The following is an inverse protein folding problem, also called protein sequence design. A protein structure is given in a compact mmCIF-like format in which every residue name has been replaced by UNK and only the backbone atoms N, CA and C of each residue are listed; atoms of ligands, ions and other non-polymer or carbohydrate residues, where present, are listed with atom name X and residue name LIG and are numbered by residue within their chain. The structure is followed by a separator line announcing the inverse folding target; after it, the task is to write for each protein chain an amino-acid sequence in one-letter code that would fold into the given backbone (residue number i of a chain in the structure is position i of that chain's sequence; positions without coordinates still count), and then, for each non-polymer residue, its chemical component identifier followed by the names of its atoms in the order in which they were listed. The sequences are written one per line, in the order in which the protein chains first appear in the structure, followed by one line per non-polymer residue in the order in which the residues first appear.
data_IF_710989183690
#
_entry.id   IF_710989183690
#
_cell.length_a   1.000
_cell.length_b   1.000
_cell.length_c   1.000
_cell.angle_alpha   90.00
_cell.angle_beta   90.00
_cell.angle_gamma   90.00
#
_symmetry.space_group_name_H-M   'P 1'
#
loop_
_entity.id
_entity.type
_entity.pdbx_description
1 polymer ?
#
# COMPACT_ATOMS: atom_id res chain seq x y z
N UNK A 1 -1.26 -38.73 48.47
CA UNK A 1 -1.26 -39.31 46.88
C UNK A 1 -2.51 -38.95 46.46
N UNK A 2 -2.61 -38.30 45.56
CA UNK A 2 -1.92 -37.51 44.44
C UNK A 2 -2.57 -35.67 43.96
N UNK A 3 -1.84 -35.20 44.14
CA UNK A 3 -2.79 -33.81 43.62
C UNK A 3 -2.09 -33.89 41.41
N UNK A 4 -3.30 -33.43 40.83
CA UNK A 4 -3.51 -32.87 39.40
C UNK A 4 -4.63 -32.28 38.94
N UNK A 5 -3.62 -30.71 38.79
CA UNK A 5 -4.63 -29.72 38.05
C UNK A 5 -4.86 -30.10 36.39
N UNK A 6 -6.02 -29.63 36.33
CA UNK A 6 -6.33 -29.15 34.80
C UNK A 6 -7.98 -28.74 35.10
N UNK A 7 -8.34 -27.44 34.17
CA UNK A 7 -7.82 -26.60 33.02
C UNK A 7 -8.48 -25.60 32.96
N UNK A 8 -7.14 -24.77 32.82
CA UNK A 8 -7.25 -23.14 31.83
C UNK A 8 -8.32 -22.59 31.40
N UNK A 9 -8.93 -21.67 31.45
CA UNK A 9 -8.12 -20.41 30.84
C UNK A 9 -8.95 -20.18 29.69
N UNK A 10 -10.27 -19.00 29.63
CA UNK A 10 -10.16 -18.32 28.59
C UNK A 10 -11.58 -16.69 28.45
N UNK A 11 -10.99 -16.29 29.30
CA UNK A 11 -10.61 -14.50 28.97
C UNK A 11 -11.83 -14.22 28.53
N UNK A 12 -12.50 -13.22 28.92
CA UNK A 12 -13.06 -11.75 28.70
C UNK A 12 -12.76 -10.95 27.58
N UNK A 13 -12.91 -10.85 26.15
CA UNK A 13 -12.61 -9.71 25.48
C UNK A 13 -13.50 -8.73 24.93
N UNK A 14 -13.90 -7.93 25.77
CA UNK A 14 -14.83 -6.84 25.82
C UNK A 14 -14.49 -6.29 24.78
N UNK A 15 -15.30 -5.94 23.55
CA UNK A 15 -15.36 -5.03 22.50
C UNK A 15 -14.39 -3.78 22.94
N UNK A 16 -13.73 -3.44 22.24
CA UNK A 16 -13.00 -2.24 22.53
C UNK A 16 -12.12 -2.05 20.73
N UNK A 17 -12.84 -0.94 20.03
CA UNK A 17 -11.73 -0.75 18.71
C UNK A 17 -10.54 0.22 19.56
N UNK A 18 -9.63 -0.82 19.02
CA UNK A 18 -8.11 -0.53 19.66
C UNK A 18 -7.69 1.01 18.58
N UNK A 19 -7.51 1.70 19.64
CA UNK A 19 -6.93 2.99 18.93
C UNK A 19 -5.74 2.57 17.96
N UNK A 20 -5.56 3.18 16.89
CA UNK A 20 -4.24 4.05 16.19
C UNK A 20 -3.22 3.11 16.78
N UNK A 21 -2.54 2.20 15.71
CA UNK A 21 -1.19 1.62 15.69
C UNK A 21 -0.27 2.35 14.79
N UNK A 22 -0.20 3.72 14.82
CA UNK A 22 0.78 4.41 13.88
C UNK A 22 2.05 3.81 14.49
N UNK A 23 2.55 2.95 14.22
CA UNK A 23 3.99 1.93 15.13
C UNK A 23 4.78 0.74 13.73
N UNK A 24 5.24 1.62 12.87
CA UNK A 24 6.55 1.44 12.25
C UNK A 24 7.22 2.41 11.13
N UNK A 25 8.01 3.55 11.38
CA UNK A 25 8.81 4.63 10.78
C UNK A 25 9.56 3.83 9.42
N UNK A 26 8.69 3.30 8.62
CA UNK A 26 9.60 3.40 7.32
C UNK A 26 9.48 4.74 6.91
N UNK A 27 11.01 5.07 6.58
CA UNK A 27 11.05 6.29 6.16
C UNK A 27 10.33 6.95 5.09
N UNK A 28 9.35 7.91 5.46
CA UNK A 28 7.93 7.84 5.55
C UNK A 28 8.30 8.16 3.90
N UNK A 29 7.87 7.32 3.03
CA UNK A 29 7.49 7.13 1.27
C UNK A 29 6.38 7.95 1.22
N UNK A 30 6.81 9.55 0.42
CA UNK A 30 5.53 10.23 0.57
C UNK A 30 4.56 9.52 -0.48
N UNK A 31 3.54 9.49 0.56
CA UNK A 31 1.88 9.21 -0.21
C UNK A 31 1.65 10.49 -1.18
N UNK A 32 1.70 9.92 -2.27
CA UNK A 32 1.10 10.80 -3.60
C UNK A 32 -0.11 10.18 -3.69
N UNK A 33 -1.86 11.14 -4.01
CA UNK A 33 -2.77 10.92 -4.23
C UNK A 33 -3.05 11.07 -5.33
N UNK A 34 -3.81 10.25 -6.34
CA UNK A 34 -4.47 10.80 -7.78
C UNK A 34 -5.36 10.23 -7.82
N UNK A 35 -6.88 10.64 -8.56
CA UNK A 35 -7.98 10.35 -8.76
C UNK A 35 -8.70 9.37 -7.47
N UNK A 36 -8.42 9.41 -6.29
CA UNK A 36 -8.55 8.55 -4.77
C UNK A 36 -8.14 7.44 -4.72
N UNK A 37 -7.00 7.43 -5.02
CA UNK A 37 -5.96 6.40 -5.21
C UNK A 37 -4.66 6.78 -4.74
N UNK A 38 -4.58 6.51 -3.34
CA UNK A 38 -2.68 6.88 -2.80
C UNK A 38 -1.85 5.98 -3.42
N UNK A 39 -0.60 6.44 -3.50
CA UNK A 39 0.75 5.60 -4.53
C UNK A 39 1.69 6.11 -3.24
N UNK A 40 2.61 4.92 -2.89
CA UNK A 40 3.57 5.00 -1.70
C UNK A 40 4.98 4.17 -2.89
N UNK A 41 6.26 4.55 -2.02
CA UNK A 41 7.43 4.05 -3.63
C UNK A 41 7.59 2.64 -1.89
N UNK A 42 7.68 1.82 -2.52
CA UNK A 42 8.36 0.52 -1.49
C UNK A 42 9.47 0.68 -1.40
N UNK A 43 10.50 -0.33 -0.68
CA UNK A 43 11.95 -0.14 -0.48
C UNK A 43 12.15 -1.24 -1.93
N UNK A 44 11.73 -1.93 -2.38
CA UNK A 44 11.79 -2.54 -3.50
C UNK A 44 11.82 -1.69 -5.24
N UNK A 45 11.18 -0.23 -4.73
CA UNK A 45 10.80 0.56 -5.92
C UNK A 45 9.81 0.33 -6.48
N UNK A 46 9.02 -0.80 -5.88
CA UNK A 46 7.46 -1.18 -6.10
C UNK A 46 6.65 0.32 -6.03
N UNK A 47 5.55 0.13 -6.58
CA UNK A 47 4.31 1.35 -6.29
C UNK A 47 3.29 0.34 -5.47
N UNK A 48 2.94 0.89 -4.37
CA UNK A 48 2.51 -0.12 -3.22
C UNK A 48 1.08 0.83 -3.34
N UNK A 49 0.09 0.37 -3.18
CA UNK A 49 -1.50 1.50 -3.10
C UNK A 49 -1.82 1.18 -1.78
N UNK A 50 -1.87 2.46 -1.16
CA UNK A 50 -2.58 2.74 0.24
C UNK A 50 -3.77 3.20 -0.01
N UNK A 51 -4.80 2.01 0.28
CA UNK A 51 -6.24 2.55 0.13
C UNK A 51 -7.07 3.61 1.28
N UNK A 52 -6.90 5.01 0.90
CA UNK A 52 -7.92 5.57 1.65
C UNK A 52 -9.04 4.90 1.31
N UNK A 53 -10.06 4.25 2.28
CA UNK A 53 -11.22 4.21 2.07
C UNK A 53 -11.95 3.07 1.47
N UNK A 54 -11.21 2.04 1.12
CA UNK A 54 -11.90 0.42 0.95
C UNK A 54 -12.60 0.51 -0.63
N UNK A 55 -12.75 1.37 -1.41
CA UNK A 55 -13.30 1.24 -2.57
C UNK A 55 -12.28 0.35 -4.05
N UNK A 56 -10.94 0.96 -3.66
CA UNK A 56 -9.94 0.67 -4.34
C UNK A 56 -8.86 -0.63 -4.32
N UNK A 57 -9.08 -1.63 -5.43
CA UNK A 57 -7.37 -2.45 -5.06
C UNK A 57 -7.32 -2.54 -6.76
N UNK A 58 -5.47 -2.92 -6.08
CA UNK A 58 -5.20 -3.20 -7.30
C UNK A 58 -5.11 -4.47 -7.89
N UNK A 59 -5.05 -4.98 -9.07
CA UNK A 59 -5.54 -6.13 -10.12
C UNK A 59 -3.87 -6.18 -10.64
N UNK A 60 -3.39 -5.50 -11.07
CA UNK A 60 -2.07 -5.49 -11.52
C UNK A 60 -0.81 -4.77 -11.36
N UNK A 61 0.28 -5.03 -11.40
CA UNK A 61 1.19 -3.90 -11.36
C UNK A 61 1.93 -4.35 -12.46
N UNK A 62 2.58 -3.43 -13.78
CA UNK A 62 3.94 -3.95 -14.79
C UNK A 62 5.38 -2.72 -14.26
N UNK A 63 6.45 -3.11 -14.61
CA UNK A 63 7.49 -1.72 -13.86
C UNK A 63 8.37 -2.11 -15.14
N UNK A 64 9.04 -1.17 -15.92
CA UNK A 64 10.44 -0.98 -16.65
C UNK A 64 10.84 0.44 -16.68
N UNK A 65 12.33 0.07 -16.72
CA UNK A 65 13.07 1.31 -17.00
C UNK A 65 13.02 2.31 -18.27
N UNK A 66 12.66 3.42 -18.40
CA UNK A 66 13.01 4.18 -18.97
C UNK A 66 14.42 4.93 -19.41
N UNK A 67 15.27 4.30 -19.80
CA UNK A 67 16.58 5.04 -20.33
C UNK A 67 17.23 6.27 -20.86
N UNK A 68 15.77 6.86 -21.58
CA UNK A 68 15.92 8.15 -21.65
C UNK A 68 15.57 9.17 -20.49
N UNK A 69 14.99 8.83 -19.65
CA UNK A 69 14.73 9.52 -18.45
C UNK A 69 15.84 9.18 -17.03
N UNK A 70 15.66 7.58 -17.14
CA UNK A 70 16.42 6.93 -15.71
C UNK A 70 15.19 6.42 -14.72
N UNK A 71 14.00 7.17 -15.42
CA UNK A 71 13.00 6.53 -14.53
C UNK A 71 12.42 5.94 -14.40
N UNK A 72 11.85 4.46 -13.82
CA UNK A 72 11.33 3.22 -13.34
C UNK A 72 9.43 4.11 -13.26
N UNK A 73 9.19 3.35 -14.41
CA UNK A 73 7.77 3.29 -14.93
C UNK A 73 6.88 2.57 -14.30
N UNK A 74 6.01 2.62 -13.81
CA UNK A 74 5.14 1.53 -13.16
C UNK A 74 3.18 1.66 -14.48
N UNK A 75 3.28 0.67 -14.32
CA UNK A 75 1.63 0.45 -15.07
C UNK A 75 0.73 -0.06 -13.83
N UNK A 76 0.00 1.01 -13.29
CA UNK A 76 -0.90 0.12 -11.81
C UNK A 76 -2.52 0.17 -12.19
N UNK A 77 -3.09 -1.03 -12.84
CA UNK A 77 -4.39 -1.43 -12.89
C UNK A 77 -5.12 -1.41 -11.77
N UNK A 78 -5.74 -0.75 -11.69
CA UNK A 78 -6.73 -0.30 -9.91
C UNK A 78 -7.88 -0.67 -10.45
N UNK A 79 -8.72 -1.66 -9.84
CA UNK A 79 -10.70 -0.99 -9.74
C UNK A 79 -11.14 -0.80 -8.66
N UNK A 80 -11.77 0.54 -9.06
CA UNK A 80 -12.65 0.96 -8.13
C UNK A 80 -13.88 0.57 -8.34
N UNK A 81 -14.49 0.87 -7.27
CA UNK A 81 -15.58 0.42 -7.02
C UNK A 81 -17.20 0.09 -8.32
N UNK A 82 -16.58 1.17 -9.22
CA UNK A 82 -17.67 0.85 -10.79
C UNK A 82 -16.57 1.33 -11.76
N UNK A 83 -15.41 1.19 -11.65
CA UNK A 83 -14.44 1.74 -12.84
C UNK A 83 -13.01 0.92 -12.74
N UNK A 84 -12.69 0.70 -13.67
CA UNK A 84 -11.30 0.00 -13.95
C UNK A 84 -10.61 1.21 -14.21
N UNK A 85 -9.17 1.73 -13.40
CA UNK A 85 -8.46 2.77 -13.97
C UNK A 85 -6.97 2.17 -13.54
N UNK A 86 -6.39 2.80 -14.78
CA UNK A 86 -5.35 2.25 -15.28
C UNK A 86 -4.11 3.56 -14.82
N UNK A 87 -2.89 3.58 -14.14
CA UNK A 87 -2.48 4.48 -13.52
C UNK A 87 -0.85 4.21 -14.16
N UNK A 88 -0.53 5.71 -14.65
CA UNK A 88 1.09 5.47 -14.59
C UNK A 88 2.04 6.18 -13.96
N UNK A 89 3.12 5.66 -12.87
CA UNK A 89 3.51 5.84 -11.79
C UNK A 89 5.16 6.19 -12.42
N UNK A 90 5.76 7.44 -12.45
CA UNK A 90 7.12 7.83 -12.92
C UNK A 90 7.84 7.68 -11.55
N UNK A 91 9.31 7.07 -11.12
CA UNK A 91 9.83 6.31 -9.68
C UNK A 91 11.05 7.27 -10.11
N UNK A 92 11.33 7.59 -9.37
CA UNK A 92 13.12 8.19 -8.99
C UNK A 92 13.74 7.08 -8.36
N UNK A 93 14.66 5.97 -9.09
CA UNK A 93 14.62 4.92 -7.72
C UNK A 93 16.00 5.18 -6.98
N UNK A 94 16.80 6.56 -7.51
CA UNK A 94 17.70 6.82 -6.68
C UNK A 94 17.51 7.56 -5.29
N UNK A 95 16.12 8.46 -5.67
CA UNK A 95 15.71 9.05 -4.74
C UNK A 95 14.46 8.22 -4.17
N UNK A 96 14.06 7.52 -4.35
CA UNK A 96 13.15 6.73 -4.11
C UNK A 96 11.86 7.56 -4.09
N UNK A 97 11.69 8.21 -5.09
CA UNK A 97 10.75 8.88 -5.07
C UNK A 97 9.27 9.36 -6.48
N UNK A 98 8.47 9.43 -5.96
CA UNK A 98 7.20 8.93 -7.46
C UNK A 98 7.04 10.81 -7.67
N UNK A 99 7.94 10.84 -9.04
CA UNK A 99 8.05 12.38 -9.78
C UNK A 99 6.17 12.55 -10.40
N UNK A 100 5.84 11.46 -11.04
CA UNK A 100 4.98 12.08 -12.22
C UNK A 100 4.07 10.75 -11.74
N UNK A 101 2.26 11.31 -11.90
CA UNK A 101 1.47 10.20 -12.00
C UNK A 101 0.14 10.65 -12.75
N UNK A 102 -0.08 9.78 -13.73
CA UNK A 102 -1.16 9.92 -14.76
C UNK A 102 -1.93 9.03 -14.81
N UNK A 103 -3.64 9.10 -14.29
CA UNK A 103 -4.58 8.10 -15.23
C UNK A 103 -4.91 7.96 -16.19
N UNK A 104 -4.90 7.06 -16.80
CA UNK A 104 -5.48 6.94 -17.89
C UNK A 104 -7.22 6.59 -17.92
N UNK A 105 -7.90 7.39 -18.77
CA UNK A 105 -9.53 7.14 -18.89
C UNK A 105 -9.77 5.84 -19.33
#
# INVERSE_FOLDING_TARGET
MGSTAYDSSSSALSDSPAAHGQGNAAAAAALVSCAGVAFTVTEGNEVAEVVGGGAARVLGSESFLDAGTGLRRHFVDVQGGNEAMLFFVSVNEDQRRIVDIRRFS
#
